data_IF_659951569552
#
_entry.id   IF_659951569552
#
_cell.length_a   1.000
_cell.length_b   1.000
_cell.length_c   1.000
_cell.angle_alpha   90.00
_cell.angle_beta   90.00
_cell.angle_gamma   90.00
#
_symmetry.space_group_name_H-M   'P 1'
#
loop_
_entity.id
_entity.type
_entity.pdbx_description
1 polymer ?
#
# COMPACT_ATOMS: atom_id res chain seq x y z
N UNK A 1 -34.14 8.74 -2.01
CA UNK A 1 -34.63 8.14 -2.91
C UNK A 1 -35.27 6.73 -2.71
N UNK A 2 -36.61 6.48 -2.44
CA UNK A 2 -37.22 4.95 -2.04
C UNK A 2 -37.14 4.27 -3.52
N UNK A 3 -36.56 3.38 -4.01
CA UNK A 3 -36.60 2.48 -5.40
C UNK A 3 -38.34 1.87 -5.64
N UNK A 4 -38.18 2.34 -6.79
CA UNK A 4 -39.75 2.20 -6.96
C UNK A 4 -39.76 0.40 -7.03
N UNK A 5 -41.17 0.23 -6.81
CA UNK A 5 -41.17 -1.37 -6.58
C UNK A 5 -41.09 -1.85 -8.21
N UNK A 6 -40.35 -2.82 -8.86
CA UNK A 6 -40.71 -3.31 -10.31
C UNK A 6 -42.11 -4.44 -9.86
N UNK A 7 -42.58 -4.14 -11.10
CA UNK A 7 -43.71 -5.85 -11.38
C UNK A 7 -42.75 -6.99 -10.82
N UNK A 8 -43.67 -7.76 -10.74
CA UNK A 8 -42.90 -9.01 -10.01
C UNK A 8 -43.82 -10.17 -10.17
N UNK A 9 -43.81 -11.29 -10.58
CA UNK A 9 -43.70 -12.36 -10.45
C UNK A 9 -43.95 -13.61 -9.45
N UNK A 10 -44.85 -13.88 -8.84
CA UNK A 10 -44.33 -15.27 -7.67
C UNK A 10 -44.97 -16.55 -8.14
N UNK A 11 -44.41 -16.94 -8.66
CA UNK A 11 -44.28 -18.82 -9.52
C UNK A 11 -43.94 -19.61 -8.43
N UNK A 12 -44.66 -21.23 -8.75
CA UNK A 12 -44.38 -22.23 -8.45
C UNK A 12 -42.97 -23.24 -9.17
N UNK A 13 -42.37 -23.67 -9.38
CA UNK A 13 -41.79 -24.63 -10.14
C UNK A 13 -42.07 -26.10 -9.89
N UNK A 14 -42.53 -26.90 -10.44
CA UNK A 14 -42.04 -28.63 -10.77
C UNK A 14 -41.80 -28.97 -11.03
N UNK A 15 -40.39 -30.18 -10.41
CA UNK A 15 -39.18 -30.47 -11.29
C UNK A 15 -40.33 -31.70 -11.92
N UNK A 16 -40.93 -32.34 -12.78
CA UNK A 16 -41.79 -32.93 -13.23
C UNK A 16 -41.69 -34.67 -13.05
N UNK A 17 -40.12 -34.88 -13.04
CA UNK A 17 -39.57 -36.09 -12.69
C UNK A 17 -39.10 -36.46 -11.25
N UNK A 18 -39.18 -35.64 -10.38
CA UNK A 18 -38.77 -35.57 -9.05
C UNK A 18 -40.14 -35.22 -8.05
N UNK A 19 -41.39 -34.58 -8.62
CA UNK A 19 -41.88 -33.87 -8.28
C UNK A 19 -41.65 -32.49 -7.00
N UNK A 20 -40.72 -32.35 -6.51
CA UNK A 20 -39.87 -31.56 -5.64
C UNK A 20 -40.22 -29.84 -6.78
N UNK A 21 -40.91 -29.31 -5.84
CA UNK A 21 -41.55 -27.78 -5.81
C UNK A 21 -40.03 -26.98 -5.27
N UNK A 22 -40.27 -25.73 -5.91
CA UNK A 22 -39.97 -24.51 -5.58
C UNK A 22 -40.86 -23.28 -5.93
N UNK A 23 -40.71 -22.37 -4.82
CA UNK A 23 -41.82 -21.32 -4.64
C UNK A 23 -41.09 -20.02 -4.93
N UNK A 24 -40.55 -19.12 -5.28
CA UNK A 24 -40.15 -18.41 -5.67
C UNK A 24 -40.69 -16.60 -6.66
N UNK A 25 -39.80 -15.94 -6.76
CA UNK A 25 -40.44 -14.18 -8.02
C UNK A 25 -39.34 -14.06 -8.71
N UNK A 26 -39.72 -13.43 -9.52
CA UNK A 26 -38.51 -12.60 -10.48
C UNK A 26 -39.41 -11.56 -11.58
N UNK A 27 -38.88 -10.64 -11.52
CA UNK A 27 -39.33 -9.57 -12.70
C UNK A 27 -39.07 -10.43 -13.92
N UNK A 28 -38.39 -11.22 -14.56
CA UNK A 28 -38.20 -11.49 -15.52
C UNK A 28 -39.54 -12.56 -15.71
N UNK A 29 -39.52 -13.01 -17.36
CA UNK A 29 -40.46 -14.18 -17.75
C UNK A 29 -40.06 -15.40 -16.63
N UNK A 30 -41.36 -15.57 -16.32
CA UNK A 30 -41.11 -16.85 -15.19
C UNK A 30 -41.11 -18.01 -15.76
N UNK A 31 -41.62 -18.55 -17.43
CA UNK A 31 -41.10 -19.59 -18.13
C UNK A 31 -40.07 -19.83 -18.94
N UNK A 32 -39.11 -18.52 -18.71
CA UNK A 32 -38.23 -18.85 -18.93
C UNK A 32 -36.93 -18.96 -17.95
N UNK A 33 -37.12 -18.35 -17.21
CA UNK A 33 -36.76 -18.09 -15.96
C UNK A 33 -36.18 -19.58 -15.24
N UNK A 34 -35.17 -19.77 -14.60
CA UNK A 34 -35.34 -21.44 -13.85
C UNK A 34 -34.89 -21.21 -12.79
N UNK A 35 -35.03 -20.03 -11.70
CA UNK A 35 -35.16 -19.76 -10.55
C UNK A 35 -33.93 -19.08 -9.81
N UNK A 36 -33.59 -19.11 -8.63
CA UNK A 36 -32.45 -18.83 -7.62
C UNK A 36 -31.94 -19.14 -6.73
N UNK A 37 -33.09 -20.62 -6.18
CA UNK A 37 -32.80 -21.42 -5.23
C UNK A 37 -31.56 -21.74 -5.29
N UNK A 38 -30.72 -21.87 -4.36
CA UNK A 38 -29.45 -22.51 -4.49
C UNK A 38 -29.45 -24.14 -4.53
N UNK A 39 -30.58 -24.70 -3.76
CA UNK A 39 -30.89 -26.04 -3.50
C UNK A 39 -31.83 -26.73 -4.94
N UNK A 40 -32.27 -25.62 -5.23
CA UNK A 40 -33.64 -25.54 -6.64
C UNK A 40 -32.54 -26.25 -7.89
N UNK A 41 -31.52 -24.74 -7.81
CA UNK A 41 -30.32 -25.22 -8.79
C UNK A 41 -29.63 -26.27 -8.92
N UNK A 42 -29.13 -26.61 -7.75
CA UNK A 42 -28.45 -27.85 -7.55
C UNK A 42 -28.93 -29.46 -7.74
N UNK A 43 -30.47 -29.33 -7.60
CA UNK A 43 -31.20 -30.31 -8.02
C UNK A 43 -31.33 -30.67 -9.26
N UNK A 44 -31.75 -28.99 -10.07
CA UNK A 44 -31.70 -29.24 -11.99
C UNK A 44 -30.31 -29.85 -12.61
N UNK A 45 -29.53 -29.33 -11.63
CA UNK A 45 -27.98 -30.23 -11.90
C UNK A 45 -27.91 -31.22 -11.95
N UNK A 46 -28.70 -32.40 -10.86
CA UNK A 46 -28.29 -33.71 -10.67
C UNK A 46 -29.61 -34.19 -11.56
N UNK A 47 -30.56 -33.93 -11.57
CA UNK A 47 -31.78 -34.69 -12.20
C UNK A 47 -32.00 -33.96 -13.85
N UNK A 48 -31.67 -33.18 -14.36
CA UNK A 48 -32.13 -32.79 -15.26
C UNK A 48 -33.04 -31.18 -15.32
N UNK A 49 -33.35 -30.79 -16.44
CA UNK A 49 -34.14 -29.45 -16.27
C UNK A 49 -35.36 -29.59 -17.01
N UNK A 50 -36.30 -30.31 -16.24
CA UNK A 50 -37.70 -30.69 -16.84
C UNK A 50 -38.60 -30.46 -16.08
N UNK A 51 -39.58 -28.51 -16.30
CA UNK A 51 -39.45 -28.45 -15.13
C UNK A 51 -40.93 -28.03 -15.75
N UNK A 52 -42.16 -27.85 -14.83
CA UNK A 52 -43.49 -27.45 -15.22
C UNK A 52 -43.62 -25.83 -14.32
N UNK A 53 -44.09 -24.69 -14.89
CA UNK A 53 -43.89 -23.33 -14.26
C UNK A 53 -45.70 -22.86 -14.08
N UNK A 54 -45.76 -22.73 -12.73
CA UNK A 54 -47.32 -21.96 -12.49
C UNK A 54 -47.29 -21.03 -11.92
N UNK A 55 -47.71 -19.82 -12.17
CA UNK A 55 -47.95 -18.75 -11.98
C UNK A 55 -49.01 -18.59 -11.02
N UNK A 56 -48.26 -17.90 -9.96
CA UNK A 56 -49.43 -17.20 -9.05
C UNK A 56 -49.96 -15.90 -9.37
N UNK A 57 -49.12 -14.76 -9.54
CA UNK A 57 -49.53 -13.85 -9.97
C UNK A 57 -48.69 -12.73 -10.28
N UNK A 58 -49.04 -11.81 -11.14
CA UNK A 58 -48.22 -10.52 -11.15
C UNK A 58 -48.42 -9.11 -10.53
N UNK A 59 -48.02 -8.64 -9.47
CA UNK A 59 -47.64 -8.27 -8.48
C UNK A 59 -46.99 -6.64 -9.10
N UNK A 60 -48.05 -5.56 -9.57
CA UNK A 60 -47.38 -3.97 -9.45
C UNK A 60 -47.20 -3.64 -8.23
N UNK A 61 -47.75 -4.15 -7.28
CA UNK A 61 -48.04 -3.21 -5.72
C UNK A 61 -46.91 -3.89 -4.98
N UNK A 62 -46.12 -3.73 -3.92
CA UNK A 62 -44.94 -4.37 -3.68
C UNK A 62 -46.12 -4.88 -2.08
N UNK A 63 -47.21 -4.14 -1.26
CA UNK A 63 -47.50 -5.02 -0.13
C UNK A 63 -48.48 -5.99 -0.41
N UNK A 64 -48.71 -5.89 -1.89
CA UNK A 64 -49.84 -6.99 -2.13
C UNK A 64 -48.62 -8.31 -2.57
N UNK A 65 -47.93 -7.90 -3.21
CA UNK A 65 -46.71 -9.47 -3.39
C UNK A 65 -46.28 -9.43 -2.09
N UNK A 66 -45.94 -8.90 -1.40
CA UNK A 66 -45.22 -9.58 0.11
C UNK A 66 -46.63 -10.13 1.38
N UNK A 67 -47.49 -9.81 1.03
CA UNK A 67 -49.00 -10.40 1.87
C UNK A 67 -48.90 -11.54 0.92
N UNK A 68 -49.16 -11.98 -0.11
CA UNK A 68 -49.72 -13.14 -0.71
C UNK A 68 -48.52 -14.35 -1.07
N UNK A 69 -47.20 -13.25 -1.22
CA UNK A 69 -46.07 -14.51 -1.11
C UNK A 69 -45.72 -15.17 0.39
N UNK A 70 -45.96 -14.37 2.01
CA UNK A 70 -45.90 -14.65 2.92
C UNK A 70 -46.91 -15.67 3.35
N UNK A 71 -48.40 -15.41 2.65
CA UNK A 71 -49.60 -16.32 2.97
C UNK A 71 -49.10 -17.44 2.57
N UNK A 72 -48.99 -17.73 0.95
CA UNK A 72 -48.89 -19.00 0.44
C UNK A 72 -47.50 -19.59 1.00
N UNK A 73 -46.14 -18.94 1.53
CA UNK A 73 -44.85 -19.48 2.58
C UNK A 73 -46.00 -20.38 3.94
N UNK A 74 -46.22 -20.11 4.20
CA UNK A 74 -46.89 -20.24 5.29
C UNK A 74 -48.33 -21.30 5.12
N UNK A 75 -49.18 -21.05 4.22
CA UNK A 75 -50.04 -22.64 4.11
C UNK A 75 -49.57 -23.47 3.19
N UNK A 76 -48.65 -23.17 2.77
CA UNK A 76 -48.31 -24.60 2.14
C UNK A 76 -46.51 -25.60 3.11
N UNK A 77 -46.83 -24.49 3.89
CA UNK A 77 -45.39 -24.83 4.46
C UNK A 77 -43.95 -25.07 3.86
N UNK A 78 -43.43 -24.64 3.14
CA UNK A 78 -42.64 -24.21 2.08
C UNK A 78 -41.48 -25.04 2.41
N UNK A 79 -41.14 -24.64 4.01
CA UNK A 79 -39.33 -24.49 4.42
C UNK A 79 -40.27 -26.38 5.05
N UNK A 80 -40.59 -26.70 5.25
CA UNK A 80 -40.88 -28.10 6.67
C UNK A 80 -41.30 -29.08 5.83
N UNK A 81 -42.47 -28.68 4.94
CA UNK A 81 -43.10 -29.95 4.30
C UNK A 81 -42.50 -31.09 3.71
N UNK A 82 -43.20 -32.50 4.47
CA UNK A 82 -42.42 -33.37 3.73
C UNK A 82 -43.21 -34.35 3.56
N UNK A 83 -43.20 -35.13 2.54
CA UNK A 83 -44.06 -36.34 2.12
C UNK A 83 -44.25 -37.77 2.67
N UNK A 84 -45.13 -38.66 2.30
CA UNK A 84 -44.66 -39.15 2.95
C UNK A 84 -43.69 -40.32 2.99
N UNK A 85 -42.78 -40.34 2.38
CA UNK A 85 -41.47 -41.37 2.35
C UNK A 85 -40.45 -39.86 3.07
N UNK A 86 -40.49 -38.83 4.12
CA UNK A 86 -39.74 -38.27 4.69
C UNK A 86 -39.02 -37.75 3.96
N UNK A 87 -39.40 -37.22 2.33
CA UNK A 87 -38.77 -36.28 1.54
C UNK A 87 -39.31 -35.38 1.32
N UNK A 88 -38.51 -33.94 1.22
CA UNK A 88 -39.17 -32.65 1.16
C UNK A 88 -39.92 -32.14 -0.02
N UNK A 89 -40.66 -31.65 0.16
CA UNK A 89 -41.49 -31.47 -0.86
C UNK A 89 -40.96 -29.97 -1.55
N UNK A 90 -41.10 -29.32 -1.36
CA UNK A 90 -40.56 -27.99 -1.47
C UNK A 90 -38.67 -27.69 -1.26
N UNK A 91 -38.03 -26.60 -2.59
CA UNK A 91 -36.49 -26.34 -2.72
C UNK A 91 -36.66 -25.82 -1.74
N UNK A 92 -37.69 -24.87 -1.05
CA UNK A 92 -37.09 -23.79 0.03
C UNK A 92 -36.28 -23.43 0.77
N UNK A 93 -35.32 -23.12 1.34
CA UNK A 93 -34.94 -23.15 2.83
C UNK A 93 -35.27 -22.26 3.93
N UNK A 94 -36.12 -21.02 3.29
CA UNK A 94 -36.32 -19.81 4.38
C UNK A 94 -37.88 -19.64 3.66
N UNK A 95 -38.65 -19.33 4.30
CA UNK A 95 -39.51 -18.10 3.84
C UNK A 95 -39.44 -17.36 2.69
N UNK A 96 -40.30 -17.25 1.89
CA UNK A 96 -40.28 -16.74 0.46
C UNK A 96 -41.36 -15.04 1.00
N UNK A 97 -40.81 -13.48 0.64
CA UNK A 97 -41.38 -12.82 0.99
C UNK A 97 -41.26 -11.94 -0.35
N UNK A 98 -40.97 -12.13 -1.52
CA UNK A 98 -41.39 -11.37 -2.39
C UNK A 98 -40.53 -10.33 -2.71
N UNK A 99 -39.68 -10.14 -1.50
CA UNK A 99 -38.51 -8.81 -1.82
C UNK A 99 -37.02 -10.14 -1.96
N UNK A 100 -36.50 -10.46 -0.84
CA UNK A 100 -35.49 -11.31 -0.65
C UNK A 100 -35.04 -11.94 -1.73
N UNK A 101 -33.55 -11.66 -2.42
CA UNK A 101 -33.40 -12.70 -3.26
C UNK A 101 -31.64 -12.70 -3.33
N UNK A 102 -31.26 -13.64 -3.93
CA UNK A 102 -29.97 -13.77 -3.27
C UNK A 102 -28.71 -12.90 -3.55
N UNK A 103 -28.02 -12.38 -2.43
CA UNK A 103 -27.64 -11.22 -1.87
C UNK A 103 -27.61 -10.13 -3.01
N UNK A 104 -28.43 -9.13 -2.34
CA UNK A 104 -29.00 -8.18 -3.00
C UNK A 104 -27.63 -7.27 -2.99
N UNK A 105 -26.92 -6.71 -4.50
CA UNK A 105 -26.68 -5.04 -4.01
C UNK A 105 -27.43 -4.09 -3.56
N UNK A 106 -26.38 -3.69 -2.72
CA UNK A 106 -27.09 -2.63 -1.70
C UNK A 106 -27.37 -2.95 0.05
N UNK A 107 -27.19 -4.52 0.42
CA UNK A 107 -27.31 -4.91 1.58
C UNK A 107 -26.47 -4.24 2.47
N UNK A 108 -26.68 -3.30 3.25
CA UNK A 108 -25.65 -2.65 3.92
C UNK A 108 -25.59 -3.21 5.20
N UNK A 109 -24.34 -4.24 5.52
CA UNK A 109 -23.89 -4.96 6.31
C UNK A 109 -24.08 -4.09 7.94
N UNK A 110 -25.00 -4.80 8.86
CA UNK A 110 -24.82 -3.85 10.33
C UNK A 110 -23.31 -3.88 10.73
N UNK A 111 -23.10 -3.07 11.75
CA UNK A 111 -22.62 -2.44 12.30
C UNK A 111 -21.66 -3.71 13.02
N UNK A 112 -23.07 -4.37 13.75
CA UNK A 112 -22.61 -5.56 14.36
C UNK A 112 -22.18 -7.23 13.58
N UNK A 113 -22.57 -7.13 12.03
CA UNK A 113 -22.82 -8.18 11.24
C UNK A 113 -21.19 -7.92 10.79
N UNK A 114 -20.95 -6.58 10.94
CA UNK A 114 -19.50 -6.29 10.51
C UNK A 114 -18.00 -6.65 11.55
N UNK A 115 -18.42 -6.52 12.98
CA UNK A 115 -17.66 -6.88 14.08
C UNK A 115 -17.92 -8.82 14.21
N UNK A 116 -18.86 -9.02 14.07
CA UNK A 116 -18.70 -10.33 13.95
C UNK A 116 -17.99 -11.31 13.02
N UNK A 117 -17.77 -10.77 12.04
CA UNK A 117 -17.39 -11.29 10.53
C UNK A 117 -15.52 -10.58 10.92
N UNK A 118 -14.95 -9.55 11.52
CA UNK A 118 -14.17 -9.34 11.85
C UNK A 118 -13.39 -9.88 12.80
N UNK A 119 -14.34 -10.44 14.01
CA UNK A 119 -13.81 -11.41 15.13
C UNK A 119 -13.33 -13.10 14.37
N UNK A 120 -14.12 -13.27 13.61
CA UNK A 120 -14.59 -14.95 13.03
C UNK A 120 -12.88 -14.39 12.08
N UNK A 121 -12.72 -13.28 11.32
CA UNK A 121 -11.54 -13.78 10.84
C UNK A 121 -10.05 -13.32 11.46
N UNK A 122 -10.40 -12.77 12.58
CA UNK A 122 -9.31 -12.13 13.40
C UNK A 122 -8.39 -13.62 13.88
N UNK A 123 -7.27 -13.20 13.71
CA UNK A 123 -6.23 -14.14 13.95
C UNK A 123 -6.39 -15.68 13.00
N UNK A 124 -6.38 -15.62 12.23
CA UNK A 124 -6.97 -17.09 10.74
C UNK A 124 -5.87 -16.80 10.30
N UNK A 125 -4.83 -17.92 10.00
CA UNK A 125 -3.77 -17.82 9.20
C UNK A 125 -3.90 -18.45 8.37
N UNK A 126 -3.93 -17.92 7.29
CA UNK A 126 -3.93 -18.96 6.12
C UNK A 126 -2.99 -20.01 5.89
N UNK A 127 -3.10 -21.30 5.64
CA UNK A 127 -2.82 -22.38 5.81
C UNK A 127 -1.15 -22.48 4.91
N UNK A 128 -0.32 -23.06 4.89
CA UNK A 128 1.00 -22.82 4.00
C UNK A 128 0.72 -23.22 2.52
N UNK A 129 0.09 -24.66 2.75
CA UNK A 129 -0.09 -25.20 1.13
C UNK A 129 -1.49 -23.84 0.49
N UNK A 130 -2.34 -23.24 1.27
CA UNK A 130 -2.83 -22.18 0.33
C UNK A 130 -2.09 -20.74 0.35
N UNK A 131 -0.90 -20.53 1.27
CA UNK A 131 -0.64 -19.65 0.95
C UNK A 131 0.34 -19.87 -0.55
N UNK A 132 1.15 -21.19 -0.09
CA UNK A 132 2.03 -21.41 -2.31
C UNK A 132 1.19 -21.70 -2.71
N UNK A 133 -0.10 -21.70 -3.07
CA UNK A 133 -1.22 -21.76 -4.24
C UNK A 133 -1.55 -20.41 -4.69
N UNK A 134 -1.84 -19.15 -3.52
CA UNK A 134 -1.56 -17.86 -4.13
C UNK A 134 -0.83 -17.20 -4.48
N UNK A 135 0.75 -17.83 -3.68
CA UNK A 135 1.94 -17.41 -4.91
C UNK A 135 2.21 -18.29 -6.17
N UNK A 136 1.73 -18.72 -6.19
CA UNK A 136 1.69 -19.77 -7.55
C UNK A 136 1.16 -19.22 -8.65
N UNK A 137 -0.56 -18.69 -8.00
CA UNK A 137 -1.38 -17.82 -8.78
C UNK A 137 -1.02 -16.33 -9.29
N UNK A 138 -0.62 -15.64 -8.33
CA UNK A 138 0.21 -14.47 -8.41
C UNK A 138 1.50 -14.50 -9.71
N UNK A 139 2.77 -15.44 -9.31
CA UNK A 139 3.51 -15.63 -10.61
C UNK A 139 3.05 -15.81 -11.96
N UNK A 140 1.48 -16.67 -12.19
CA UNK A 140 1.20 -16.73 -13.23
C UNK A 140 0.15 -15.64 -14.29
N UNK A 141 -0.21 -14.80 -13.21
CA UNK A 141 -0.52 -13.38 -13.77
C UNK A 141 -0.02 -12.27 -14.63
N UNK A 142 -0.42 -12.48 -15.75
CA UNK A 142 0.49 -11.60 -16.75
C UNK A 142 0.36 -10.54 -16.15
N UNK A 143 1.54 -9.61 -15.84
CA UNK A 143 1.84 -8.43 -15.80
C UNK A 143 2.20 -7.49 -16.42
N UNK A 144 2.44 -7.93 -17.86
CA UNK A 144 2.36 -7.17 -19.17
C UNK A 144 2.32 -5.41 -19.36
N UNK A 145 0.88 -5.81 -18.76
CA UNK A 145 0.83 -4.17 -18.75
C UNK A 145 1.08 -3.22 -18.06
N UNK A 146 1.86 -4.03 -16.65
CA UNK A 146 2.65 -3.02 -15.78
C UNK A 146 3.58 -2.74 -16.31
N UNK A 147 4.35 -3.52 -16.74
CA UNK A 147 6.10 -2.83 -17.81
C UNK A 147 6.14 -1.83 -19.12
N UNK A 148 4.52 -1.81 -19.35
CA UNK A 148 4.43 -0.45 -20.82
C UNK A 148 4.63 0.37 -20.16
N UNK A 149 5.59 1.44 -20.95
CA UNK A 149 5.49 2.65 -20.45
C UNK A 149 4.34 3.82 -20.41
N UNK A 150 4.07 4.06 -19.37
CA UNK A 150 2.41 5.44 -19.41
C UNK A 150 2.84 6.34 -19.87
N UNK A 151 1.56 6.70 -20.72
CA UNK A 151 1.75 7.91 -21.79
C UNK A 151 1.76 8.71 -21.02
N UNK A 152 1.93 10.16 -21.66
CA UNK A 152 1.76 11.10 -20.83
C UNK A 152 0.58 11.76 -20.26
N UNK A 153 -0.20 11.61 -21.11
CA UNK A 153 -1.75 12.05 -20.83
C UNK A 153 -1.82 10.73 -19.60
N UNK A 154 -1.68 9.82 -19.54
CA UNK A 154 -2.07 8.69 -18.33
C UNK A 154 -1.54 9.79 -16.94
N UNK A 155 -0.29 10.17 -17.32
CA UNK A 155 0.43 10.54 -16.20
C UNK A 155 -0.15 12.00 -15.13
N UNK A 156 -0.66 12.75 -16.51
CA UNK A 156 -1.26 14.31 -16.43
C UNK A 156 -2.40 13.73 -15.52
N UNK A 157 -3.50 12.98 -15.82
CA UNK A 157 -4.59 12.45 -15.13
C UNK A 157 -4.70 11.86 -13.94
N UNK A 158 -3.11 11.18 -13.43
CA UNK A 158 -2.90 10.82 -12.16
C UNK A 158 -2.38 11.60 -11.08
N UNK A 159 -1.96 12.79 -11.86
CA UNK A 159 -1.23 14.10 -11.48
C UNK A 159 -2.37 14.56 -10.71
N UNK A 160 -3.40 15.25 -11.52
CA UNK A 160 -4.33 15.85 -11.13
C UNK A 160 -5.47 14.78 -10.22
N UNK A 161 -5.46 13.71 -10.74
CA UNK A 161 -7.03 13.19 -9.76
C UNK A 161 -5.75 12.93 -8.30
N UNK A 162 -4.71 12.96 -8.08
CA UNK A 162 -3.69 12.85 -6.77
C UNK A 162 -3.58 14.39 -6.25
N UNK A 163 -3.66 15.67 -6.55
CA UNK A 163 -3.67 17.05 -6.48
C UNK A 163 -5.39 17.38 -5.43
N UNK A 164 -6.53 16.19 -6.43
CA UNK A 164 -7.35 16.58 -5.74
C UNK A 164 -7.70 15.73 -3.90
N UNK A 165 -6.66 14.95 -3.66
CA UNK A 165 -6.81 14.15 -2.54
C UNK A 165 -6.29 15.13 -1.33
N UNK A 166 -7.21 15.46 0.02
CA UNK A 166 -7.57 16.24 1.27
C UNK A 166 -5.81 15.54 1.76
N UNK A 167 -5.12 16.42 2.83
CA UNK A 167 -3.98 15.90 3.35
C UNK A 167 -4.57 15.07 3.85
N UNK A 168 -4.05 14.28 4.80
CA UNK A 168 -4.37 13.42 6.03
C UNK A 168 -3.92 14.36 6.84
N UNK A 169 -5.46 13.98 7.92
CA UNK A 169 -5.73 14.37 8.91
C UNK A 169 -3.97 14.16 10.09
N UNK A 170 -4.30 15.46 11.24
CA UNK A 170 -3.49 15.28 11.93
C UNK A 170 -3.30 13.84 13.27
N UNK A 171 -4.41 13.46 13.45
CA UNK A 171 -4.59 12.36 14.20
C UNK A 171 -4.46 11.35 13.03
N UNK A 172 -4.78 10.86 12.26
CA UNK A 172 -3.91 9.64 11.38
C UNK A 172 -2.59 10.00 10.99
N UNK A 173 -1.59 10.87 10.44
CA UNK A 173 -0.21 11.11 11.10
C UNK A 173 -0.13 10.62 12.35
N UNK A 174 -0.55 10.91 13.21
CA UNK A 174 0.35 10.22 14.13
C UNK A 174 -0.30 8.58 14.46
N UNK A 175 -1.53 7.93 13.89
CA UNK A 175 -1.46 6.93 14.46
C UNK A 175 -0.38 6.13 13.42
N UNK A 176 -0.41 6.87 12.14
CA UNK A 176 1.05 6.07 11.21
C UNK A 176 2.41 5.67 12.14
N UNK A 177 2.63 7.53 12.39
CA UNK A 177 3.35 7.76 12.78
C UNK A 177 4.20 6.45 14.37
N UNK A 178 3.09 6.76 15.28
CA UNK A 178 3.19 5.16 16.31
C UNK A 178 3.09 4.09 15.97
N UNK A 179 2.66 3.54 14.82
CA UNK A 179 3.02 2.42 14.40
C UNK A 179 4.33 1.55 13.76
N UNK A 180 5.22 2.55 13.39
CA UNK A 180 6.67 2.80 12.81
C UNK A 180 7.39 3.36 13.79
N UNK A 181 7.27 4.07 14.89
CA UNK A 181 7.85 3.65 16.15
C UNK A 181 8.48 1.84 16.64
N UNK A 182 10.15 2.37 16.85
CA UNK A 182 10.47 1.28 17.67
C UNK A 182 10.84 -0.06 15.98
N UNK A 183 9.93 0.01 15.10
CA UNK A 183 10.30 -1.02 14.32
C UNK A 183 11.35 -0.38 13.43
N UNK A 184 12.75 -1.59 12.87
CA UNK A 184 13.70 -1.48 13.28
C UNK A 184 13.93 -2.05 11.50
N UNK A 185 14.16 -1.63 10.46
CA UNK A 185 14.66 -2.70 9.15
C UNK A 185 15.40 -3.56 9.69
N UNK A 186 15.31 -4.93 8.74
CA UNK A 186 16.18 -6.25 8.82
C UNK A 186 17.44 -5.81 8.20
N UNK A 187 18.72 -6.07 8.29
CA UNK A 187 19.60 -5.86 8.08
C UNK A 187 19.99 -6.43 6.50
N UNK A 188 18.95 -7.48 6.53
CA UNK A 188 19.25 -7.59 4.78
C UNK A 188 18.99 -6.49 3.97
N UNK A 189 17.21 -5.99 4.30
CA UNK A 189 16.60 -4.84 4.30
C UNK A 189 17.85 -3.05 3.80
N UNK A 190 18.62 -3.36 5.02
CA UNK A 190 19.55 -1.73 5.26
C UNK A 190 21.08 -2.44 4.41
N UNK A 191 21.04 -4.02 3.76
CA UNK A 191 21.99 -4.21 2.45
C UNK A 191 21.92 -3.58 1.46
N UNK A 192 20.44 -4.08 1.22
CA UNK A 192 19.84 -4.11 -0.39
C UNK A 192 19.40 -2.00 -0.27
N UNK A 193 19.18 -1.32 0.62
CA UNK A 193 19.04 -0.35 0.42
C UNK A 193 20.53 0.50 -0.06
N UNK A 194 21.70 -0.08 0.91
CA UNK A 194 22.84 0.50 0.73
C UNK A 194 23.49 0.02 -0.52
N UNK A 195 23.02 -1.22 -1.19
CA UNK A 195 24.01 -1.30 -2.42
C UNK A 195 22.74 -0.53 -3.41
N UNK A 196 22.15 -0.58 -3.82
CA UNK A 196 20.84 0.79 -4.55
C UNK A 196 21.68 2.12 -4.37
N UNK A 197 22.10 2.63 -3.78
CA UNK A 197 22.11 3.68 -3.27
C UNK A 197 23.87 4.21 -3.69
N UNK A 198 24.77 2.77 -3.48
CA UNK A 198 26.30 3.03 -3.99
C UNK A 198 26.46 3.19 -5.16
N UNK A 199 27.00 4.56 -5.74
CA UNK A 199 27.41 4.68 -6.60
C UNK A 199 26.05 6.36 -7.33
N UNK A 200 25.42 6.40 -6.66
CA UNK A 200 24.12 7.36 -7.12
C UNK A 200 24.61 8.68 -6.45
N UNK A 201 24.83 9.75 -7.55
CA UNK A 201 25.04 10.96 -7.43
C UNK A 201 24.09 11.97 -7.67
N UNK A 202 23.77 12.97 -7.02
CA UNK A 202 23.05 13.91 -6.93
C UNK A 202 23.27 14.95 -8.55
N UNK A 203 22.50 15.04 -8.97
CA UNK A 203 22.66 16.08 -9.89
C UNK A 203 23.13 17.31 -9.72
N UNK A 204 23.39 18.53 -10.47
CA UNK A 204 24.25 19.63 -9.53
C UNK A 204 22.59 20.75 -9.00
N UNK A 205 21.64 20.80 -9.60
CA UNK A 205 20.72 21.39 -9.48
C UNK A 205 19.70 20.72 -8.26
N UNK A 206 20.36 19.82 -7.76
CA UNK A 206 20.14 18.90 -6.72
C UNK A 206 20.72 19.03 -5.48
N UNK A 207 21.74 19.71 -5.47
CA UNK A 207 22.88 19.80 -4.90
C UNK A 207 22.78 21.49 -4.87
N UNK A 208 22.57 22.37 -5.66
CA UNK A 208 21.81 23.59 -4.88
C UNK A 208 20.61 24.20 -4.41
N UNK A 209 19.81 23.30 -4.39
CA UNK A 209 18.38 23.24 -3.87
C UNK A 209 18.95 22.69 -1.77
N UNK A 210 19.94 22.05 -2.14
CA UNK A 210 20.33 21.44 -0.77
C UNK A 210 21.17 22.35 -0.02
N UNK A 211 21.55 23.08 -1.04
CA UNK A 211 22.61 24.23 -0.38
C UNK A 211 22.25 25.41 0.64
N UNK A 212 20.97 25.57 -0.51
CA UNK A 212 20.10 27.03 -0.31
C UNK A 212 19.50 26.83 0.57
N UNK A 213 19.07 25.24 1.92
CA UNK A 213 18.10 25.34 2.65
C UNK A 213 19.01 25.87 4.15
N UNK A 214 18.71 27.14 4.70
CA UNK A 214 19.42 27.24 6.04
C UNK A 214 18.61 26.16 7.32
N UNK A 215 19.70 25.85 8.25
CA UNK A 215 19.36 25.22 9.31
C UNK A 215 18.67 26.09 10.27
N UNK A 216 17.17 25.64 10.75
CA UNK A 216 16.57 26.51 11.68
C UNK A 216 17.33 26.59 12.50
N UNK A 217 17.22 27.48 13.46
CA UNK A 217 17.97 27.38 15.21
C UNK A 217 17.13 26.59 16.06
N UNK A 218 16.31 26.64 15.60
CA UNK A 218 15.32 25.32 16.58
C UNK A 218 15.82 23.08 16.32
N UNK A 219 16.84 23.63 14.97
CA UNK A 219 16.94 22.08 14.34
C UNK A 219 18.26 22.00 14.88
N UNK A 220 19.02 23.44 15.05
CA UNK A 220 20.47 23.62 15.64
C UNK A 220 20.42 23.17 17.37
N UNK A 221 19.56 23.75 17.93
CA UNK A 221 19.58 23.68 19.49
C UNK A 221 19.02 21.93 19.70
N UNK A 222 17.87 21.45 19.11
CA UNK A 222 17.54 20.22 19.17
C UNK A 222 19.05 19.08 18.60
N UNK A 223 19.48 19.45 17.74
CA UNK A 223 21.24 18.68 17.19
C UNK A 223 21.87 19.38 18.25
N UNK A 224 22.56 20.03 19.29
CA UNK A 224 23.38 20.54 20.35
C UNK A 224 22.87 19.52 21.19
N UNK A 225 21.55 19.41 21.85
CA UNK A 225 20.50 18.62 22.83
C UNK A 225 21.12 17.17 23.08
N UNK A 226 21.14 16.56 21.64
CA UNK A 226 21.29 15.04 20.81
C UNK A 226 22.59 14.89 21.35
N UNK A 227 23.48 16.24 21.38
CA UNK A 227 24.95 15.42 21.28
C UNK A 227 25.31 15.66 22.71
N UNK A 228 24.79 16.62 23.76
CA UNK A 228 25.09 16.91 24.43
C UNK A 228 25.17 15.41 25.67
N UNK A 229 26.48 15.14 26.08
CA UNK A 229 26.90 14.45 26.84
C UNK A 229 27.27 12.92 25.58
N UNK A 230 27.03 12.75 24.52
CA UNK A 230 28.28 11.85 23.48
C UNK A 230 29.50 11.58 24.13
N UNK A 231 29.70 10.62 24.69
CA UNK A 231 30.92 10.07 24.99
C UNK A 231 31.51 9.67 23.54
N UNK A 232 32.98 9.92 22.68
CA UNK A 232 33.71 9.89 21.78
C UNK A 232 34.19 8.75 22.26
N UNK A 233 34.13 8.14 21.81
CA UNK A 233 34.38 6.63 22.04
C UNK A 233 36.47 6.86 22.21
N UNK A 234 36.93 5.88 23.18
CA UNK A 234 38.30 5.64 23.35
C UNK A 234 39.26 5.30 22.36
N UNK A 235 38.74 4.67 21.51
CA UNK A 235 39.15 4.74 19.85
C UNK A 235 39.21 5.15 19.14
N UNK A 236 38.02 6.38 19.40
CA UNK A 236 37.71 7.42 18.10
C UNK A 236 38.58 8.69 18.49
N UNK A 237 38.94 8.87 19.37
CA UNK A 237 39.54 9.99 20.17
C UNK A 237 41.38 9.46 19.92
N UNK A 238 41.96 8.13 19.92
CA UNK A 238 42.61 7.77 19.25
C UNK A 238 43.34 8.05 18.16
N UNK A 239 41.95 7.76 16.94
CA UNK A 239 41.87 8.08 15.46
C UNK A 239 41.78 9.52 15.36
N UNK A 240 41.40 10.04 16.30
CA UNK A 240 41.62 11.65 16.38
C UNK A 240 43.15 12.32 16.54
N UNK A 241 43.31 11.89 17.67
CA UNK A 241 44.83 12.15 18.42
C UNK A 241 46.00 12.17 17.26
N UNK A 242 47.21 13.16 17.04
CA UNK A 242 47.82 13.37 16.49
C UNK A 242 47.97 13.34 14.62
N UNK A 243 46.57 13.91 14.43
CA UNK A 243 46.20 14.40 13.10
C UNK A 243 45.82 15.60 13.22
N UNK A 244 46.18 16.46 12.63
CA UNK A 244 45.59 17.99 12.18
C UNK A 244 45.05 18.00 11.04
N UNK A 245 43.86 19.12 10.84
CA UNK A 245 43.22 19.09 9.99
C UNK A 245 43.67 20.65 9.31
N UNK A 246 44.46 20.57 7.80
CA UNK A 246 45.18 21.59 7.09
C UNK A 246 44.70 22.17 5.89
N UNK A 247 45.52 23.33 5.53
CA UNK A 247 44.58 23.76 3.92
C UNK A 247 46.28 24.01 3.89
N UNK A 248 46.31 23.62 2.17
CA UNK A 248 47.83 23.69 1.55
C UNK A 248 47.78 25.20 0.85
N UNK A 249 48.70 25.89 0.26
CA UNK A 249 48.53 27.49 -0.34
C UNK A 249 48.02 27.29 -1.56
N UNK A 250 47.04 26.38 -2.14
CA UNK A 250 46.04 26.06 -3.41
C UNK A 250 45.16 26.09 -2.44
N UNK A 251 44.44 26.52 -1.20
CA UNK A 251 43.16 26.25 -0.24
C UNK A 251 42.54 24.67 -0.66
N UNK A 252 43.23 23.64 -0.68
CA UNK A 252 42.63 22.47 -0.67
C UNK A 252 42.76 22.05 0.99
N UNK A 253 41.91 21.00 1.32
CA UNK A 253 41.61 20.76 3.01
C UNK A 253 42.93 19.09 2.33
N UNK A 254 43.12 19.36 3.52
CA UNK A 254 44.26 17.92 3.97
C UNK A 254 43.83 17.57 5.55
N UNK A 255 44.44 15.60 5.68
CA UNK A 255 44.56 15.70 7.20
C UNK A 255 46.02 15.01 7.07
N UNK A 256 46.50 15.71 7.89
CA UNK A 256 48.17 15.14 7.93
C UNK A 256 48.38 15.08 9.73
N UNK A 257 49.29 14.10 9.33
CA UNK A 257 49.80 13.94 11.04
C UNK A 257 50.46 15.32 11.81
N UNK A 258 50.42 15.36 12.91
CA UNK A 258 50.52 16.25 13.78
C UNK A 258 52.05 16.64 13.55
N UNK A 259 53.32 15.39 13.19
CA UNK A 259 54.45 15.24 13.27
C UNK A 259 54.65 16.46 12.17
N UNK A 260 54.33 16.44 10.96
CA UNK A 260 54.36 16.72 9.43
C UNK A 260 54.03 18.13 9.50
N UNK A 261 52.89 18.89 10.47
CA UNK A 261 52.65 19.86 10.45
C UNK A 261 53.38 20.58 11.18
N UNK A 262 54.31 20.19 12.30
CA UNK A 262 55.38 21.11 13.18
C UNK A 262 56.57 20.40 12.74
N UNK A 263 57.08 19.98 11.81
CA UNK A 263 58.22 19.77 11.07
C UNK A 263 58.64 20.41 10.04
N UNK A 264 57.87 21.68 9.47
CA UNK A 264 57.86 22.51 8.35
C UNK A 264 58.93 23.54 8.96
N UNK A 265 59.58 23.64 8.31
CA UNK A 265 60.53 24.60 8.44
C UNK A 265 60.37 26.26 7.57
N UNK A 266 61.42 27.02 8.38
CA UNK A 266 60.95 28.99 7.51
C UNK A 266 59.31 29.35 8.34
N UNK A 267 59.25 30.79 7.81
CA UNK A 267 58.18 31.19 8.43
C UNK A 267 56.58 30.67 8.18
N UNK A 268 55.93 31.20 9.19
CA UNK A 268 54.56 30.27 8.80
C UNK A 268 53.58 30.77 7.85
N UNK A 269 53.98 32.05 7.14
CA UNK A 269 53.69 32.63 5.97
C UNK A 269 53.71 31.64 4.80
N UNK A 270 55.30 30.83 4.51
CA UNK A 270 55.58 30.40 3.78
C UNK A 270 55.46 28.70 4.14
N UNK A 271 54.67 28.32 4.84
CA UNK A 271 54.47 26.85 5.11
C UNK A 271 53.12 26.07 4.38
N UNK A 272 53.66 24.99 3.68
CA UNK A 272 53.01 24.24 2.91
C UNK A 272 51.60 24.33 2.95
N UNK A 273 51.40 23.61 4.50
CA UNK A 273 50.41 23.52 5.38
C UNK A 273 49.86 24.50 6.64
N UNK A 274 48.87 25.40 6.37
CA UNK A 274 48.05 26.16 7.74
C UNK A 274 47.28 25.29 7.96
N UNK A 275 46.94 25.80 9.70
CA UNK A 275 46.06 25.06 10.24
C UNK A 275 44.76 25.57 10.32
N UNK A 276 43.37 24.62 9.21
CA UNK A 276 42.58 25.40 8.55
C UNK A 276 41.30 26.14 9.16
N UNK A 277 41.59 26.36 10.61
CA UNK A 277 40.97 27.40 11.89
C UNK A 277 41.77 28.75 11.84
N UNK A 278 43.26 28.57 11.24
CA UNK A 278 43.88 29.76 11.41
C UNK A 278 43.36 30.90 10.68
N UNK A 279 43.52 32.10 10.77
CA UNK A 279 43.22 33.49 9.93
C UNK A 279 43.50 33.38 8.17
N UNK A 280 45.27 32.68 8.08
CA UNK A 280 46.19 32.43 6.83
C UNK A 280 44.43 30.79 6.14
N UNK A 281 44.69 30.11 6.97
CA UNK A 281 44.02 28.72 6.45
C UNK A 281 42.09 29.25 6.01
N UNK A 282 41.86 30.07 6.74
CA UNK A 282 40.43 30.56 6.39
C UNK A 282 41.00 31.24 5.04
N UNK A 283 41.90 32.16 4.79
CA UNK A 283 42.09 33.22 3.62
C UNK A 283 42.43 32.13 2.48
N UNK A 284 43.06 30.60 2.52
CA UNK A 284 43.27 30.37 1.48
C UNK A 284 42.58 29.19 0.90
N UNK A 285 41.39 28.87 1.97
CA UNK A 285 39.92 28.48 1.60
C UNK A 285 38.72 29.13 0.58
N UNK A 286 39.38 30.46 1.34
CA UNK A 286 38.51 31.25 0.25
C UNK A 286 39.03 31.61 -1.06
N UNK A 287 40.15 31.35 -1.60
CA UNK A 287 40.87 31.12 -2.67
C UNK A 287 41.47 30.20 -3.38
N UNK A 288 40.68 29.21 -3.03
CA UNK A 288 40.59 27.58 -3.23
C UNK A 288 40.54 27.47 -4.80
N UNK A 289 42.08 27.26 -5.48
CA UNK A 289 42.07 26.79 -6.63
C UNK A 289 41.36 25.85 -7.24
N UNK A 290 40.51 25.57 -8.54
CA UNK A 290 39.74 24.06 -8.94
C UNK A 290 41.30 22.99 -8.31
N UNK A 291 40.95 21.77 -8.00
CA UNK A 291 41.36 20.55 -7.96
C UNK A 291 41.56 20.09 -9.72
N UNK A 292 42.51 20.58 -9.88
CA UNK A 292 43.34 19.79 -11.35
C UNK A 292 44.22 18.90 -10.88
N UNK A 293 44.16 17.74 -12.26
CA UNK A 293 45.12 16.61 -11.92
C UNK A 293 46.58 16.68 -11.51
N UNK A 294 47.28 15.83 -11.36
CA UNK A 294 48.71 16.19 -10.52
C UNK A 294 49.25 16.05 -11.72
N UNK A 295 48.99 15.83 -12.81
CA UNK A 295 49.94 15.97 -13.85
C UNK A 295 49.87 17.59 -14.42
N UNK A 296 48.74 17.97 -14.21
CA UNK A 296 48.41 19.80 -14.62
C UNK A 296 49.10 20.68 -13.37
N UNK A 297 48.97 19.96 -11.78
CA UNK A 297 49.68 20.53 -10.60
C UNK A 297 51.33 20.44 -11.15
N UNK A 298 52.13 19.62 -11.92
CA UNK A 298 53.44 19.21 -12.36
C UNK A 298 53.92 20.24 -12.98
N UNK A 299 52.69 20.65 -14.24
CA UNK A 299 53.12 21.91 -15.25
C UNK A 299 53.12 23.08 -15.12
N UNK A 300 52.00 23.07 -14.02
CA UNK A 300 51.95 25.04 -13.09
C UNK A 300 53.14 25.32 -12.62
N UNK A 301 53.68 23.73 -11.74
CA UNK A 301 54.80 24.13 -10.60
C UNK A 301 55.81 24.63 -11.85
N UNK A 302 56.13 23.50 -13.26
CA UNK A 302 57.26 24.05 -14.26
C UNK A 302 56.99 25.48 -14.89
N UNK A 303 55.73 25.60 -14.77
CA UNK A 303 55.95 27.14 -15.77
C UNK A 303 56.21 28.48 -14.71
N UNK A 304 56.26 28.22 -13.59
CA UNK A 304 57.03 29.28 -12.56
C UNK A 304 57.68 29.16 -12.15
N UNK A 305 59.09 28.30 -12.63
CA UNK A 305 60.54 27.75 -12.60
C UNK A 305 61.11 28.36 -13.34
N UNK A 306 60.46 28.70 -14.49
CA UNK A 306 61.37 28.89 -16.21
C UNK A 306 60.68 30.38 -16.42
#
# INVERSE_FOLDING_TARGET
MSKEFKPTYLYVKTHNVTGLKYFGKTCKDPYVYRGSGIYWLRHLRQHGNDVSTEVIGLFEDRDECVRTALLFSETNNIVHAINESNKKIWANQIIENGLDGGVTRGWIRTPEYRERMSNYFKGRIVSESTRALMRQKRANQDMSHMRRPKTEEWKQRISESSKKRQPMSSETKQKMSDNRKGKSRSDETKRKISMSRQGFKHTEESLQKMRGIPCSDEKKQRLRELNIGKIISIEVKQKLKGYICVINIYGHKKRIPLTDFYSQLGDKTEWEWVAHNSHEGKHRKSNAVPVIDEQQMIDISRMRRG
#
